data_IF_851279420000
#
_entry.id   IF_851279420000
#
_cell.length_a   1.000
_cell.length_b   1.000
_cell.length_c   1.000
_cell.angle_alpha   90.00
_cell.angle_beta   90.00
_cell.angle_gamma   90.00
#
_symmetry.space_group_name_H-M   'P 1'
#
loop_
_entity.id
_entity.type
_entity.pdbx_description
1 polymer ?
#
# COMPACT_ATOMS: atom_id res chain seq x y z
N UNK A 1 -26.72 -14.11 -35.20
CA UNK A 1 -25.52 -13.91 -34.43
C UNK A 1 -24.62 -13.40 -34.19
N UNK A 2 -24.11 -12.00 -33.99
CA UNK A 2 -22.93 -11.66 -33.97
C UNK A 2 -22.12 -11.86 -32.91
N UNK A 3 -20.97 -12.37 -32.21
CA UNK A 3 -20.27 -12.43 -30.95
C UNK A 3 -19.38 -11.31 -31.10
N UNK A 4 -19.60 -10.32 -30.50
CA UNK A 4 -18.78 -9.20 -29.76
C UNK A 4 -17.60 -10.04 -29.66
N UNK A 5 -16.59 -10.11 -30.03
CA UNK A 5 -14.84 -10.32 -28.71
C UNK A 5 -15.18 -8.57 -27.85
N UNK A 6 -14.96 -8.95 -26.82
CA UNK A 6 -14.92 -7.58 -25.85
C UNK A 6 -13.04 -7.88 -25.71
N UNK A 7 -12.16 -7.48 -26.35
CA UNK A 7 -11.01 -7.95 -26.09
C UNK A 7 -10.88 -6.97 -24.74
N UNK A 8 -10.25 -7.47 -23.79
CA UNK A 8 -9.70 -7.37 -22.38
C UNK A 8 -8.40 -6.74 -22.94
N UNK A 9 -8.56 -5.53 -22.66
CA UNK A 9 -6.97 -5.01 -22.97
C UNK A 9 -6.77 -5.38 -21.34
N UNK A 10 -5.81 -6.03 -20.50
CA UNK A 10 -5.28 -6.52 -19.32
C UNK A 10 -4.67 -5.11 -19.30
N UNK A 11 -4.60 -4.06 -18.34
CA UNK A 11 -4.22 -2.75 -17.85
C UNK A 11 -2.83 -3.50 -17.28
N UNK A 12 -1.93 -3.16 -17.60
CA UNK A 12 -0.43 -3.42 -17.04
C UNK A 12 -0.46 -3.07 -15.24
N UNK A 13 -0.33 -4.05 -14.42
CA UNK A 13 -0.19 -3.38 -13.18
C UNK A 13 0.74 -2.74 -12.51
N UNK A 14 0.59 -1.88 -11.77
CA UNK A 14 1.40 -0.62 -11.22
C UNK A 14 1.74 0.54 -12.36
N UNK A 15 1.02 0.81 -13.46
CA UNK A 15 1.01 1.68 -14.32
C UNK A 15 -0.09 2.56 -14.59
N UNK A 16 0.54 3.89 -14.62
CA UNK A 16 -0.69 5.10 -15.16
C UNK A 16 -0.97 5.22 -16.69
N UNK A 17 -2.47 4.81 -16.98
CA UNK A 17 -3.26 5.37 -18.52
C UNK A 17 -2.92 6.66 -18.79
N UNK A 18 -2.66 6.51 -19.83
CA UNK A 18 -2.53 8.70 -20.14
C UNK A 18 -3.97 9.34 -19.68
N UNK A 19 -4.80 8.88 -19.53
CA UNK A 19 -5.62 9.61 -18.78
C UNK A 19 -5.61 9.41 -17.21
N UNK A 20 -5.12 8.65 -16.75
CA UNK A 20 -4.89 8.63 -15.35
C UNK A 20 -3.61 10.01 -14.88
N UNK A 21 -2.69 10.04 -15.72
CA UNK A 21 -1.50 10.43 -16.23
C UNK A 21 -2.08 12.11 -16.74
N UNK A 22 -2.99 12.59 -17.20
CA UNK A 22 -3.47 13.88 -17.42
C UNK A 22 -4.76 14.45 -16.41
N UNK A 23 -5.35 13.41 -15.72
CA UNK A 23 -5.90 14.10 -14.21
C UNK A 23 -5.06 14.25 -13.08
N UNK A 24 -3.86 13.74 -13.57
CA UNK A 24 -2.76 14.28 -12.07
C UNK A 24 -3.03 12.98 -11.04
N UNK A 25 -3.08 11.72 -11.60
CA UNK A 25 -2.45 10.27 -10.36
C UNK A 25 -1.04 10.45 -10.32
N UNK A 26 -0.79 9.80 -9.43
CA UNK A 26 0.62 9.41 -9.28
C UNK A 26 0.75 8.07 -8.56
N UNK A 27 1.50 7.16 -9.03
CA UNK A 27 1.78 5.65 -8.26
C UNK A 27 2.80 5.88 -6.99
N UNK A 28 2.40 5.64 -6.16
CA UNK A 28 2.20 5.24 -4.67
C UNK A 28 3.23 4.29 -4.95
N UNK A 29 2.72 3.30 -5.74
CA UNK A 29 3.99 2.16 -5.98
C UNK A 29 4.29 1.06 -7.66
N UNK A 30 5.56 1.51 -7.59
CA UNK A 30 6.10 0.89 -9.20
C UNK A 30 5.61 -0.41 -9.35
N UNK A 31 5.17 -1.31 -8.36
CA UNK A 31 5.51 -2.98 -8.46
C UNK A 31 7.01 -3.52 -8.28
N UNK A 32 7.55 -2.87 -8.18
CA UNK A 32 9.10 -3.40 -7.97
C UNK A 32 9.70 -2.52 -6.61
N UNK A 33 9.62 -1.54 -6.33
CA UNK A 33 10.66 -0.80 -5.24
C UNK A 33 9.39 -0.49 -4.00
N UNK A 34 9.81 0.07 -2.55
CA UNK A 34 9.18 0.65 -1.67
C UNK A 34 10.19 1.84 -1.92
N UNK A 35 10.09 2.84 -2.73
CA UNK A 35 11.21 4.51 -2.62
C UNK A 35 9.45 5.11 -2.05
N UNK A 36 8.83 5.27 -2.01
CA UNK A 36 7.01 6.07 -1.83
C UNK A 36 6.82 5.54 -0.29
N UNK A 37 7.46 4.35 0.39
CA UNK A 37 7.07 4.05 1.55
C UNK A 37 8.14 3.90 2.75
N UNK A 38 8.04 4.05 3.87
CA UNK A 38 8.66 3.68 5.43
C UNK A 38 8.35 3.07 6.52
N UNK A 39 8.60 2.30 7.61
CA UNK A 39 8.14 2.36 8.17
C UNK A 39 7.52 3.29 8.87
N UNK A 40 6.16 2.76 10.00
CA UNK A 40 5.64 3.86 10.58
C UNK A 40 6.54 4.11 11.62
N UNK A 41 6.93 5.03 12.74
CA UNK A 41 7.91 5.66 13.05
C UNK A 41 9.42 5.38 13.01
N UNK A 42 9.74 5.15 12.26
CA UNK A 42 10.84 4.53 10.89
C UNK A 42 11.57 5.62 10.09
N UNK A 43 12.93 5.70 10.12
CA UNK A 43 13.60 6.63 9.08
C UNK A 43 13.51 5.76 7.84
N UNK A 44 13.33 4.62 7.51
CA UNK A 44 13.20 3.81 6.02
C UNK A 44 12.32 2.44 6.29
N UNK A 45 12.23 2.02 5.30
CA UNK A 45 11.69 0.52 4.89
C UNK A 45 11.77 -1.02 6.05
N UNK A 46 10.53 -1.18 6.19
CA UNK A 46 11.34 -2.37 7.45
C UNK A 46 12.14 -3.23 7.05
N UNK A 47 13.19 -3.65 7.60
CA UNK A 47 14.10 -5.05 7.16
C UNK A 47 13.40 -6.20 6.68
N UNK A 48 12.60 -6.75 7.27
CA UNK A 48 12.02 -7.78 7.69
C UNK A 48 10.50 -7.75 7.69
N UNK A 49 9.23 -8.48 7.49
CA UNK A 49 7.71 -8.67 7.45
C UNK A 49 7.18 -8.16 5.99
N UNK A 50 7.85 -7.22 5.28
CA UNK A 50 7.04 -6.82 3.88
C UNK A 50 7.70 -7.66 2.77
N UNK A 51 7.27 -7.83 1.63
CA UNK A 51 8.30 -8.41 0.42
C UNK A 51 7.21 -7.44 -0.76
N UNK A 52 8.19 -7.51 -1.54
CA UNK A 52 7.54 -7.54 -2.91
C UNK A 52 7.70 -8.51 -4.03
N UNK A 53 6.45 -9.27 -4.54
CA UNK A 53 6.44 -10.36 -4.97
C UNK A 53 5.17 -10.41 -6.05
N UNK A 54 5.67 -10.57 -7.38
CA UNK A 54 4.15 -10.78 -8.36
C UNK A 54 4.02 -8.96 -8.25
N UNK A 55 4.94 -7.83 -8.50
CA UNK A 55 4.18 -6.32 -8.71
C UNK A 55 3.17 -6.45 -7.56
N UNK A 56 3.33 -6.72 -6.18
CA UNK A 56 2.49 -6.84 -5.36
C UNK A 56 3.18 -6.31 -4.25
N UNK A 57 2.78 -5.17 -2.80
CA UNK A 57 3.61 -5.29 -1.57
C UNK A 57 2.72 -6.26 -0.63
N UNK A 58 3.37 -6.83 0.03
CA UNK A 58 3.14 -7.77 0.73
C UNK A 58 3.12 -8.22 2.03
N UNK A 59 2.27 -8.02 2.91
CA UNK A 59 2.92 -8.64 4.61
C UNK A 59 3.47 -9.80 4.68
N UNK A 60 4.54 -10.31 5.18
CA UNK A 60 4.77 -11.63 5.12
C UNK A 60 3.99 -12.20 6.65
N UNK A 61 3.61 -13.65 5.87
CA UNK A 61 3.15 -14.38 7.66
C UNK A 61 3.79 -14.14 8.42
N UNK A 62 2.86 -13.81 9.81
CA UNK A 62 3.36 -14.24 11.17
C UNK A 62 4.00 -12.45 11.76
N UNK A 63 3.76 -11.61 10.55
CA UNK A 63 4.61 -10.66 10.47
C UNK A 63 3.89 -9.22 10.55
N UNK A 64 2.31 -9.43 10.27
CA UNK A 64 1.66 -8.40 10.55
C UNK A 64 1.36 -8.01 11.62
N UNK A 65 1.68 -8.20 12.81
CA UNK A 65 0.83 -8.47 14.22
C UNK A 65 1.55 -7.35 14.77
N UNK A 66 0.28 -6.82 15.59
CA UNK A 66 0.15 -5.28 16.00
C UNK A 66 1.18 -5.87 16.98
N UNK A 67 2.69 -5.46 17.22
CA UNK A 67 3.57 -5.64 18.78
C UNK A 67 4.76 -5.79 18.64
N UNK A 68 4.98 -5.59 16.98
CA UNK A 68 6.95 -4.68 17.32
C UNK A 68 8.25 -6.04 16.76
N UNK A 69 7.15 -7.57 16.67
CA UNK A 69 8.37 -8.62 16.29
C UNK A 69 8.26 -8.91 14.84
N UNK A 70 7.66 -8.19 14.34
CA UNK A 70 7.31 -7.70 12.69
C UNK A 70 7.64 -6.90 11.89
N UNK A 71 7.45 -6.53 10.89
CA UNK A 71 7.75 -5.39 9.79
C UNK A 71 6.81 -4.06 10.27
N UNK A 72 5.91 -3.87 11.35
CA UNK A 72 4.97 -3.10 11.61
C UNK A 72 4.56 -2.11 10.49
N UNK A 73 3.53 -1.83 10.85
CA UNK A 73 3.02 -0.83 9.62
C UNK A 73 3.82 0.12 9.10
N UNK A 74 3.82 0.34 7.37
CA UNK A 74 4.10 0.89 6.54
C UNK A 74 3.22 2.33 5.96
N UNK A 75 4.31 3.42 6.22
CA UNK A 75 3.27 4.37 5.70
C UNK A 75 4.02 5.34 4.48
N UNK A 76 3.05 6.25 3.63
CA UNK A 76 4.12 7.01 2.47
C UNK A 76 4.93 7.87 2.92
N UNK A 77 6.45 8.00 2.35
CA UNK A 77 7.26 9.22 2.77
C UNK A 77 6.30 10.79 2.58
N UNK A 78 5.37 10.60 1.97
CA UNK A 78 5.27 12.30 1.53
C UNK A 78 3.53 11.79 2.26
N UNK A 79 3.48 13.09 3.08
CA UNK A 79 1.74 13.50 3.61
C UNK A 79 1.66 14.24 2.13
N UNK A 80 -0.37 13.88 2.94
CA UNK A 80 -1.33 14.44 1.35
C UNK A 80 -2.54 14.63 2.31
N UNK A 81 -3.15 16.25 1.66
CA UNK A 81 -3.92 16.79 2.30
C UNK A 81 -5.52 16.04 1.62
N UNK A 82 -6.24 16.87 0.96
CA UNK A 82 -7.18 16.44 0.02
C UNK A 82 -6.85 15.39 -1.06
N UNK A 83 -6.96 14.02 -0.98
CA UNK A 83 -6.62 12.72 -1.80
C UNK A 83 -7.80 11.91 -2.36
N UNK A 84 -7.60 11.53 -3.68
CA UNK A 84 -8.29 10.54 -4.28
C UNK A 84 -6.99 9.07 -4.02
N UNK A 85 -7.59 8.24 -3.29
CA UNK A 85 -7.00 7.12 -3.43
C UNK A 85 -7.98 6.13 -4.17
N UNK A 86 -6.62 5.45 -5.12
CA UNK A 86 -7.54 3.87 -5.96
C UNK A 86 -6.09 3.24 -5.38
N UNK A 87 -6.63 1.83 -5.17
CA UNK A 87 -5.55 0.32 -4.74
C UNK A 87 -6.15 -0.63 -4.85
N UNK A 88 -6.29 -1.89 -4.60
CA UNK A 88 -6.36 -3.15 -5.12
C UNK A 88 -5.85 -3.89 -4.05
N UNK A 89 -6.56 -4.53 -3.13
CA UNK A 89 -5.90 -5.58 -1.85
C UNK A 89 -6.60 -6.70 -2.05
N UNK A 90 -5.75 -7.76 -1.20
CA UNK A 90 -6.16 -9.16 -1.26
C UNK A 90 -5.79 -9.56 0.31
N UNK A 91 -6.58 -10.46 0.65
CA UNK A 91 -6.22 -10.85 2.26
C UNK A 91 -6.37 -12.85 1.92
N UNK A 92 -5.39 -12.73 3.21
CA UNK A 92 -5.69 -14.48 3.58
C UNK A 92 -6.69 -14.73 3.88
N UNK A 93 -7.34 -16.35 3.65
CA UNK A 93 -8.42 -16.20 5.09
C UNK A 93 -7.92 -16.15 6.79
N UNK A 94 -8.76 -15.49 7.23
CA UNK A 94 -8.58 -15.10 8.36
C UNK A 94 -7.77 -13.82 8.93
N UNK A 95 -7.15 -13.50 7.46
CA UNK A 95 -6.18 -12.39 7.83
C UNK A 95 -6.98 -10.92 7.76
N UNK A 96 -6.32 -10.09 8.74
CA UNK A 96 -6.37 -8.69 9.56
C UNK A 96 -5.57 -7.69 8.73
N UNK A 97 -5.83 -6.51 8.06
CA UNK A 97 -4.85 -5.71 7.66
C UNK A 97 -6.25 -4.17 7.37
N UNK A 98 -5.74 -3.00 7.31
CA UNK A 98 -6.28 -2.06 6.88
C UNK A 98 -5.28 -0.70 6.35
N UNK A 99 -5.98 0.09 5.52
CA UNK A 99 -5.58 1.13 5.39
C UNK A 99 -6.25 2.25 6.30
N UNK A 100 -5.15 3.23 6.74
CA UNK A 100 -5.33 4.30 7.30
C UNK A 100 -4.84 5.48 6.28
N UNK A 101 -5.43 6.49 6.99
CA UNK A 101 -5.26 7.89 6.16
C UNK A 101 -5.48 8.84 7.00
N UNK A 102 -4.54 10.47 7.32
CA UNK A 102 -3.95 11.17 8.34
C UNK A 102 -3.25 10.99 9.36
N UNK A 103 -2.84 9.40 9.21
CA UNK A 103 -2.00 8.98 10.48
C UNK A 103 -0.41 10.10 10.48
N UNK A 104 -0.71 10.08 12.21
CA UNK A 104 0.07 11.31 12.50
C UNK A 104 1.37 10.51 13.48
N UNK A 105 2.25 10.80 13.49
CA UNK A 105 3.37 10.10 13.79
C UNK A 105 4.16 10.98 15.02
N UNK A 106 3.23 12.26 15.18
CA UNK A 106 4.04 13.12 16.16
C UNK A 106 3.24 12.60 17.57
N UNK A 107 2.49 11.82 17.68
CA UNK A 107 2.25 11.19 19.31
C UNK A 107 3.60 10.56 19.65
N UNK A 108 3.04 9.55 20.93
CA UNK A 108 3.72 8.46 21.24
C UNK A 108 3.45 7.02 20.30
N UNK A 109 4.32 6.54 20.06
CA UNK A 109 4.48 5.00 19.28
C UNK A 109 3.21 3.85 20.04
N UNK A 110 1.85 4.11 19.57
CA UNK A 110 1.22 3.00 20.40
C UNK A 110 1.93 1.84 20.18
N UNK A 111 1.45 1.19 21.24
CA UNK A 111 1.38 -0.74 21.52
C UNK A 111 1.43 -1.53 20.42
N UNK A 112 0.44 -1.13 19.57
CA UNK A 112 -0.29 -1.65 18.06
C UNK A 112 0.22 -0.60 16.89
N UNK A 113 -0.85 -0.92 15.88
CA UNK A 113 -0.73 0.25 15.03
C UNK A 113 -0.39 1.36 15.02
N UNK A 114 -0.31 2.17 14.28
CA UNK A 114 -0.37 3.67 13.95
C UNK A 114 -1.64 4.35 13.54
N UNK A 115 -1.46 5.44 14.22
CA UNK A 115 -2.76 6.27 14.61
C UNK A 115 -3.42 7.00 13.51
N UNK A 116 -4.61 6.81 12.77
CA UNK A 116 -5.35 7.78 12.07
C UNK A 116 -6.50 7.20 11.64
N UNK A 117 -7.37 7.87 10.89
CA UNK A 117 -8.40 7.63 10.67
C UNK A 117 -8.54 6.18 9.64
N UNK A 118 -9.51 5.44 9.76
CA UNK A 118 -9.88 3.96 9.03
C UNK A 118 -11.21 3.93 8.36
#
# INVERSE_FOLDING_TARGET
MAASSESSSTAALNTLSAAEKAAGWKLLFDGKTTANWRGAYKPGFPATGWIVEDGCLKVQPGSGGEGGSGGGDIVTTKQYGNFELQLEWRLSPGGNSGIKYFVTENLPKPSGSAIGLE
#
